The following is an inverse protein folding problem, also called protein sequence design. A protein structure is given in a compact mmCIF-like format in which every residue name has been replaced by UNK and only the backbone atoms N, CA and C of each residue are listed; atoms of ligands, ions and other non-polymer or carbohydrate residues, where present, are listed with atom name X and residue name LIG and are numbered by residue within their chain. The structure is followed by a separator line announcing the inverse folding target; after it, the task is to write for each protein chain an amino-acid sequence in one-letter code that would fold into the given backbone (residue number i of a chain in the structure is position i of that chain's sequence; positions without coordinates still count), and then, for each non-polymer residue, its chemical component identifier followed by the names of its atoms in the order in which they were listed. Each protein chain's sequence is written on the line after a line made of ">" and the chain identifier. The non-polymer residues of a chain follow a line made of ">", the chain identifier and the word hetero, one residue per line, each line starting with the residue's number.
data_IF_467735315781
#
_entry.id   IF_467735315781
#
_cell.length_a   1.000
_cell.length_b   1.000
_cell.length_c   1.000
_cell.angle_alpha   90.00
_cell.angle_beta   90.00
_cell.angle_gamma   90.00
#
_symmetry.space_group_name_H-M   'P 1'
#
loop_
_entity.id
_entity.type
_entity.pdbx_description
1 polymer ?
#
# COMPACT_ATOMS: atom_id res chain seq x y z
N UNK A 1 21.54 0.38 9.58
CA UNK A 1 20.87 1.21 8.53
C UNK A 1 19.81 0.94 7.56
N UNK A 2 18.50 1.65 7.82
CA UNK A 2 16.63 1.49 6.97
C UNK A 2 17.77 1.81 5.64
N UNK A 3 17.11 -0.28 4.86
CA UNK A 3 17.46 0.01 3.40
C UNK A 3 16.13 -0.28 2.73
N UNK A 4 16.10 0.63 1.62
CA UNK A 4 14.33 0.09 0.81
C UNK A 4 14.41 -1.26 0.54
N UNK A 5 13.24 -1.15 -0.04
CA UNK A 5 12.71 -2.65 -1.12
C UNK A 5 13.73 -2.74 -2.24
N UNK A 6 13.96 -1.98 -2.83
CA UNK A 6 14.70 -1.94 -4.26
C UNK A 6 15.67 -1.23 -3.91
N UNK A 7 16.68 -1.35 -2.83
CA UNK A 7 18.32 -1.53 -2.58
C UNK A 7 18.87 -2.52 -3.41
N UNK A 8 19.88 -2.32 -3.87
CA UNK A 8 20.20 -3.53 -4.72
C UNK A 8 20.46 -4.29 -3.43
N UNK A 9 21.28 -4.99 -2.78
CA UNK A 9 21.00 -5.22 -1.33
C UNK A 9 20.19 -6.67 -0.99
N UNK A 10 18.97 -5.55 -0.91
CA UNK A 10 17.84 -5.84 -0.71
C UNK A 10 16.91 -7.23 -1.69
N UNK A 11 17.10 -6.72 -2.61
CA UNK A 11 16.63 -7.38 -4.13
C UNK A 11 17.82 -8.74 -4.50
N UNK A 12 19.01 -8.58 -4.15
CA UNK A 12 20.01 -9.58 -4.19
C UNK A 12 19.41 -10.65 -3.10
N UNK A 13 19.41 -10.04 -1.44
CA UNK A 13 18.79 -10.89 -0.99
C UNK A 13 17.69 -12.12 -0.93
N UNK A 14 17.18 -11.32 -1.33
CA UNK A 14 15.43 -11.89 -1.42
C UNK A 14 15.88 -13.15 -2.89
N UNK A 15 16.24 -13.05 -4.00
CA UNK A 15 16.78 -13.65 -4.62
C UNK A 15 17.82 -14.90 -4.36
N UNK A 16 19.02 -14.65 -3.58
CA UNK A 16 20.19 -15.45 -3.60
C UNK A 16 19.35 -16.42 -2.46
N UNK A 17 18.36 -16.12 -1.23
CA UNK A 17 18.04 -16.66 -0.40
C UNK A 17 16.94 -17.30 -0.26
N UNK A 18 16.14 -17.15 -1.46
CA UNK A 18 14.07 -17.52 -1.16
C UNK A 18 13.96 -16.87 -0.59
N UNK A 19 14.11 -15.77 0.10
CA UNK A 19 13.59 -15.24 1.35
C UNK A 19 12.14 -14.55 1.12
N UNK A 20 10.94 -14.28 1.63
CA UNK A 20 9.62 -13.22 1.26
C UNK A 20 9.79 -12.38 1.78
N UNK A 21 9.13 -11.38 1.31
CA UNK A 21 8.86 -10.15 1.56
C UNK A 21 7.80 -10.20 2.54
N UNK A 22 8.12 -9.52 3.61
CA UNK A 22 7.27 -8.96 4.93
C UNK A 22 7.12 -7.54 5.07
N UNK A 23 5.98 -7.10 5.03
CA UNK A 23 5.69 -6.08 4.99
C UNK A 23 4.83 -5.29 6.79
N UNK A 24 5.23 -4.75 7.76
CA UNK A 24 4.34 -3.92 8.47
C UNK A 24 4.38 -2.29 7.84
N UNK A 25 3.01 -2.50 7.91
CA UNK A 25 2.66 -0.99 7.36
C UNK A 25 1.82 -0.10 8.59
N UNK A 26 2.47 0.95 8.57
CA UNK A 26 1.20 2.15 10.04
C UNK A 26 0.52 2.95 9.14
N UNK A 27 -0.67 3.65 9.53
CA UNK A 27 -1.15 4.58 9.26
C UNK A 27 -0.42 5.63 8.85
N UNK A 28 -0.14 6.57 7.74
CA UNK A 28 0.98 7.31 7.22
C UNK A 28 0.69 8.59 8.29
N UNK A 29 -0.30 9.24 8.55
CA UNK A 29 -0.18 10.70 9.21
C UNK A 29 0.39 10.03 11.11
N UNK A 30 0.06 8.89 11.22
CA UNK A 30 0.58 8.39 12.45
C UNK A 30 2.43 8.23 12.63
N UNK A 31 2.74 7.65 11.27
CA UNK A 31 3.96 7.70 10.77
C UNK A 31 4.83 9.17 11.09
N UNK A 32 3.86 9.90 10.17
CA UNK A 32 4.89 10.81 10.12
C UNK A 32 5.24 11.96 10.90
N UNK A 33 3.89 11.92 12.25
CA UNK A 33 4.03 12.30 13.66
C UNK A 33 4.79 11.39 13.94
N UNK A 34 5.35 10.04 14.27
CA UNK A 34 5.98 9.45 15.01
C UNK A 34 7.27 9.67 14.63
N UNK A 35 7.92 10.00 13.54
CA UNK A 35 9.09 10.56 12.78
C UNK A 35 9.23 11.88 13.30
N UNK A 36 8.64 13.04 13.10
CA UNK A 36 9.03 14.26 14.07
C UNK A 36 9.07 14.20 14.86
N UNK A 37 8.77 13.61 15.87
CA UNK A 37 8.40 12.84 17.38
C UNK A 37 9.72 12.34 17.71
N UNK A 38 10.50 11.20 17.12
CA UNK A 38 11.37 10.61 16.91
C UNK A 38 12.78 12.01 16.69
N UNK A 39 12.41 12.73 15.57
CA UNK A 39 13.67 13.86 15.39
C UNK A 39 13.66 14.81 16.85
N UNK A 40 12.51 15.10 17.43
CA UNK A 40 12.76 16.34 18.32
C UNK A 40 13.78 15.82 19.39
N UNK A 41 12.82 14.15 19.60
CA UNK A 41 13.13 13.88 21.68
C UNK A 41 14.57 12.76 21.15
N UNK A 42 14.75 12.34 20.19
CA UNK A 42 15.97 11.56 19.97
C UNK A 42 16.89 11.92 19.37
N UNK A 43 16.80 11.87 17.93
CA UNK A 43 17.84 12.32 16.69
C UNK A 43 18.38 13.50 16.47
N UNK A 44 17.23 14.96 17.35
CA UNK A 44 17.70 15.87 17.25
C UNK A 44 18.08 16.62 18.13
N UNK A 45 17.68 15.84 19.50
CA UNK A 45 18.74 16.82 20.64
C UNK A 45 18.66 17.70 21.33
N UNK A 46 19.79 17.83 20.64
CA UNK A 46 21.04 19.16 20.82
C UNK A 46 20.60 19.96 19.31
N UNK A 47 20.06 19.67 18.48
CA UNK A 47 19.26 20.35 17.10
C UNK A 47 19.15 21.47 17.33
N UNK A 48 19.80 23.10 17.30
CA UNK A 48 19.22 24.34 17.34
C UNK A 48 17.77 24.73 16.53
N UNK A 49 18.40 24.23 15.13
CA UNK A 49 18.03 24.60 14.11
C UNK A 49 16.19 23.71 14.30
N UNK A 50 16.60 22.46 14.79
CA UNK A 50 15.12 21.69 14.75
C UNK A 50 13.68 22.69 15.05
N UNK A 51 12.91 22.78 14.63
CA UNK A 51 11.42 23.23 15.23
C UNK A 51 11.16 22.62 16.33
N UNK A 52 11.31 23.45 17.35
CA UNK A 52 10.61 22.95 18.43
C UNK A 52 9.69 23.27 19.30
N UNK A 53 8.92 24.53 18.26
CA UNK A 53 7.89 25.27 18.68
C UNK A 53 8.21 25.97 20.44
N UNK A 54 7.61 27.13 20.61
CA UNK A 54 7.52 27.81 21.91
C UNK A 54 7.16 27.37 22.97
N UNK A 55 6.59 26.53 23.09
CA UNK A 55 5.59 25.79 24.03
C UNK A 55 6.02 24.20 24.69
N UNK A 56 6.12 23.71 25.84
CA UNK A 56 6.65 22.42 25.81
C UNK A 56 5.93 21.11 25.11
N UNK A 57 4.79 21.43 24.19
CA UNK A 57 4.07 20.39 23.95
C UNK A 57 4.45 19.55 23.24
N UNK A 58 3.99 18.10 23.10
CA UNK A 58 5.04 16.68 22.40
C UNK A 58 4.95 17.25 21.06
N UNK A 59 3.91 18.10 19.96
CA UNK A 59 3.78 18.49 18.99
C UNK A 59 4.04 19.53 18.31
N UNK A 60 4.30 20.46 19.52
CA UNK A 60 5.58 21.79 19.33
C UNK A 60 6.54 22.05 18.27
N UNK A 61 5.94 22.53 17.12
CA UNK A 61 7.24 22.78 15.98
C UNK A 61 7.04 21.72 14.95
N UNK A 62 5.65 21.31 15.07
CA UNK A 62 4.94 20.55 13.77
C UNK A 62 4.88 21.45 12.40
N UNK A 63 4.29 22.38 12.60
CA UNK A 63 4.02 23.05 11.15
C UNK A 63 4.57 23.78 10.60
N UNK A 64 6.10 24.20 11.45
CA UNK A 64 6.95 24.93 11.04
C UNK A 64 8.02 23.83 10.29
N UNK A 65 7.94 22.39 10.74
CA UNK A 65 8.38 21.08 10.60
C UNK A 65 7.84 20.83 8.93
N UNK A 66 6.21 20.97 8.83
CA UNK A 66 5.72 20.48 7.92
C UNK A 66 6.27 21.50 6.92
N UNK A 67 6.11 22.71 7.05
CA UNK A 67 6.00 23.70 5.76
C UNK A 67 7.68 23.95 5.44
N UNK A 68 8.41 22.88 6.19
CA UNK A 68 9.57 23.77 5.68
C UNK A 68 9.62 21.84 4.38
N UNK A 69 9.10 20.79 4.75
CA UNK A 69 8.73 20.03 3.91
C UNK A 69 7.93 20.63 2.36
N UNK A 70 7.18 21.14 3.01
CA UNK A 70 6.37 21.07 1.67
C UNK A 70 6.78 22.11 0.90
N UNK A 71 7.03 23.35 0.99
CA UNK A 71 8.31 24.25 0.52
C UNK A 71 9.17 23.22 -0.42
N UNK A 72 9.90 22.52 0.01
CA UNK A 72 11.26 21.71 -0.21
C UNK A 72 11.08 20.40 -0.81
N UNK A 73 9.69 20.14 -1.21
CA UNK A 73 9.24 18.75 -1.77
C UNK A 73 9.74 18.42 -2.86
N UNK A 74 10.16 19.10 -3.77
CA UNK A 74 11.07 18.97 -4.89
C UNK A 74 12.16 19.96 -5.10
N UNK A 75 12.36 20.19 -4.02
CA UNK A 75 13.85 21.27 -4.10
C UNK A 75 15.46 20.05 -4.41
N UNK A 76 16.11 19.75 -4.86
CA UNK A 76 17.07 18.97 -5.10
C UNK A 76 18.33 19.67 -4.76
N UNK A 77 18.32 20.95 -4.55
CA UNK A 77 19.49 21.26 -3.89
C UNK A 77 19.11 21.34 -2.49
N UNK A 78 17.81 21.23 -1.40
CA UNK A 78 18.08 21.06 -0.24
C UNK A 78 18.73 20.61 0.52
N UNK A 79 19.53 21.34 1.84
CA UNK A 79 20.74 20.14 2.12
C UNK A 79 19.38 18.97 3.32
N UNK A 80 19.81 17.68 3.73
CA UNK A 80 19.23 16.79 4.27
C UNK A 80 18.65 17.70 5.50
N UNK A 81 17.38 17.66 5.72
CA UNK A 81 16.24 18.67 6.49
C UNK A 81 16.61 17.57 7.70
N UNK A 82 17.25 18.52 8.37
CA UNK A 82 17.00 18.40 10.04
C UNK A 82 18.20 16.91 10.18
N UNK A 83 18.79 16.37 8.87
CA UNK A 83 19.77 14.87 9.38
C UNK A 83 18.59 13.81 9.70
N UNK A 84 17.21 14.37 9.27
CA UNK A 84 15.99 13.49 10.28
C UNK A 84 15.69 12.61 8.84
N UNK A 85 14.64 12.21 9.50
CA UNK A 85 13.61 11.25 8.28
C UNK A 85 12.91 12.21 7.79
N UNK A 86 12.76 12.02 5.97
CA UNK A 86 11.84 13.05 5.28
C UNK A 86 10.48 12.55 5.31
N UNK A 87 9.46 12.84 5.85
CA UNK A 87 7.89 12.36 5.85
C UNK A 87 7.30 12.26 4.20
N UNK A 88 7.59 13.12 3.48
CA UNK A 88 7.06 12.94 2.27
C UNK A 88 6.79 11.28 1.57
N UNK A 89 5.83 10.86 1.19
CA UNK A 89 5.54 9.59 0.81
C UNK A 89 6.01 8.99 1.06
N UNK A 90 6.52 8.59 2.42
CA UNK A 90 7.75 7.83 2.67
C UNK A 90 7.47 6.03 2.66
N UNK A 91 6.68 5.71 2.83
CA UNK A 91 5.92 4.50 2.59
C UNK A 91 5.95 4.19 1.34
N UNK A 92 5.63 4.66 -0.34
CA UNK A 92 5.37 4.89 -1.09
C UNK A 92 7.07 4.98 -1.70
N UNK A 93 7.77 6.27 -1.65
CA UNK A 93 9.30 5.83 -1.57
C UNK A 93 10.13 4.58 -0.99
N UNK A 94 9.60 3.85 -0.28
CA UNK A 94 10.71 2.70 0.70
C UNK A 94 10.01 1.68 -0.46
N UNK A 95 8.60 1.55 -0.97
CA UNK A 95 8.50 0.51 -1.63
C UNK A 95 8.44 0.79 -3.60
N UNK A 96 8.89 2.11 -4.00
CA UNK A 96 9.52 2.49 -5.04
C UNK A 96 10.74 2.65 -5.77
N UNK A 97 11.54 3.31 -4.68
CA UNK A 97 12.99 3.26 -4.89
C UNK A 97 13.80 2.67 -4.49
N UNK A 98 15.43 2.55 -4.90
CA UNK A 98 16.63 2.11 -3.96
C UNK A 98 16.77 3.51 -2.85
N UNK A 99 16.26 4.35 -2.36
CA UNK A 99 16.72 5.27 -1.55
C UNK A 99 16.28 4.80 -0.08
N UNK A 100 16.95 4.85 0.76
CA UNK A 100 16.27 5.13 2.27
C UNK A 100 15.34 6.02 2.46
N UNK A 101 14.65 5.64 3.71
CA UNK A 101 13.94 6.23 4.32
C UNK A 101 14.31 7.51 4.75
N UNK A 102 15.71 7.75 5.21
CA UNK A 102 16.32 8.75 5.71
C UNK A 102 17.25 9.63 4.65
N UNK A 103 16.96 9.55 3.61
CA UNK A 103 18.06 9.92 2.38
C UNK A 103 16.98 11.31 2.09
N UNK A 104 17.68 12.14 0.96
CA UNK A 104 17.42 13.56 0.34
C UNK A 104 15.78 13.22 -0.11
N UNK A 105 15.09 14.83 -0.10
CA UNK A 105 13.78 14.91 -0.66
C UNK A 105 13.72 13.87 -2.59
N UNK A 106 13.28 13.22 -2.68
CA UNK A 106 12.81 12.67 -3.80
C UNK A 106 12.70 13.80 -5.12
N UNK A 107 13.92 13.93 -6.17
CA UNK A 107 13.71 14.75 -6.85
C UNK A 107 12.17 14.52 -7.40
N UNK A 108 11.57 13.20 -7.55
CA UNK A 108 10.55 13.71 -8.55
C UNK A 108 9.68 12.93 -7.60
N UNK A 109 7.87 12.79 -7.96
CA UNK A 109 7.40 11.91 -6.92
C UNK A 109 7.24 10.58 -6.98
N UNK A 110 7.33 9.77 -5.84
CA UNK A 110 7.34 8.47 -5.81
C UNK A 110 6.17 8.07 -6.80
N UNK A 111 6.71 6.49 -7.52
CA UNK A 111 6.05 6.29 -8.28
C UNK A 111 4.84 4.63 -7.30
N UNK A 112 3.52 5.51 -7.37
CA UNK A 112 2.70 4.64 -6.81
C UNK A 112 2.69 3.52 -7.19
N UNK A 113 2.76 3.11 -8.54
CA UNK A 113 2.23 2.10 -9.38
C UNK A 113 2.89 1.01 -9.02
N UNK A 114 4.78 1.05 -8.58
CA UNK A 114 5.63 0.17 -8.54
C UNK A 114 5.28 0.23 -6.94
N UNK A 115 4.98 0.99 -6.56
CA UNK A 115 4.95 0.53 -4.82
C UNK A 115 3.64 -0.36 -4.77
N UNK A 116 2.58 -0.51 -5.57
CA UNK A 116 1.25 -1.00 -5.56
C UNK A 116 1.55 -2.80 -5.76
N UNK A 117 2.80 -2.85 -6.87
CA UNK A 117 2.73 -4.03 -7.35
C UNK A 117 4.15 -4.42 -6.09
N UNK A 118 4.90 -3.71 -5.73
CA UNK A 118 5.70 -4.60 -4.68
C UNK A 118 4.99 -5.04 -3.03
N UNK A 119 3.72 -4.11 -2.61
CA UNK A 119 2.72 -4.16 -1.57
C UNK A 119 1.80 -5.68 -2.25
N UNK A 120 1.74 -5.93 -3.07
CA UNK A 120 0.84 -7.17 -3.77
C UNK A 120 1.31 -8.09 -3.89
N UNK A 121 2.87 -8.09 -4.36
CA UNK A 121 4.10 -9.12 -4.07
C UNK A 121 4.64 -9.95 -3.06
N UNK A 122 4.04 -8.87 -2.08
CA UNK A 122 4.73 -9.52 -0.26
C UNK A 122 4.26 -10.65 0.04
N UNK A 123 4.86 -11.65 0.45
CA UNK A 123 4.37 -12.65 1.03
C UNK A 123 3.53 -12.48 2.32
N UNK A 124 3.52 -11.37 2.96
CA UNK A 124 3.02 -11.40 4.30
C UNK A 124 2.53 -9.63 4.44
N UNK A 125 1.61 -9.28 4.47
CA UNK A 125 1.35 -7.86 5.04
C UNK A 125 0.37 -7.64 6.44
N UNK A 126 1.15 -7.00 7.39
CA UNK A 126 0.47 -6.55 8.27
C UNK A 126 0.16 -5.21 8.42
N UNK A 127 -0.44 -4.86 9.54
CA UNK A 127 -0.88 -3.36 10.10
C UNK A 127 -0.70 -3.43 11.51
N UNK A 128 0.41 -2.49 11.69
CA UNK A 128 0.76 -1.67 13.01
C UNK A 128 -0.23 -1.24 14.02
N UNK A 129 -1.27 -0.99 13.34
CA UNK A 129 -2.06 -0.45 14.55
C UNK A 129 -2.88 -1.05 15.41
N UNK A 130 -3.03 -2.50 14.44
CA UNK A 130 -3.59 -4.08 14.68
C UNK A 130 -1.95 -5.26 14.66
N UNK A 131 -1.06 -4.64 15.72
CA UNK A 131 -0.13 -5.44 15.84
C UNK A 131 -0.18 -7.08 15.96
N UNK A 132 -1.30 -6.78 17.35
CA UNK A 132 -1.35 -8.54 17.79
C UNK A 132 -1.85 -9.58 16.75
N UNK A 133 -2.99 -8.50 16.08
CA UNK A 133 -3.99 -9.90 15.15
C UNK A 133 -2.89 -10.00 13.39
N UNK A 134 -2.09 -8.50 13.49
CA UNK A 134 -1.29 -9.07 12.64
C UNK A 134 0.10 -9.92 12.40
N UNK A 135 0.14 -10.00 13.79
CA UNK A 135 1.61 -11.35 14.42
C UNK A 135 0.90 -12.73 14.73
N UNK A 136 -0.38 -12.81 15.33
CA UNK A 136 -1.01 -14.28 14.98
C UNK A 136 -1.33 -14.45 14.01
N UNK A 137 -1.58 -13.25 12.34
CA UNK A 137 -1.81 -13.70 11.12
C UNK A 137 -0.75 -14.31 10.16
N UNK A 138 0.58 -13.70 10.76
CA UNK A 138 1.79 -14.02 10.22
C UNK A 138 2.54 -15.49 11.03
N UNK A 139 1.56 -15.92 11.76
CA UNK A 139 2.21 -16.70 13.15
C UNK A 139 1.37 -18.16 11.85
N UNK A 140 -0.11 -17.99 11.61
CA UNK A 140 -0.29 -18.91 10.72
C UNK A 140 0.42 -19.05 9.23
N UNK A 141 0.21 -17.57 8.65
CA UNK A 141 1.07 -18.49 7.31
C UNK A 141 1.89 -18.51 7.51
N UNK A 142 2.89 -18.71 8.19
CA UNK A 142 4.24 -19.41 8.61
C UNK A 142 4.44 -20.33 9.43
N UNK A 143 3.46 -20.83 10.19
CA UNK A 143 3.78 -22.16 10.98
C UNK A 143 2.68 -23.44 10.20
N UNK A 144 1.68 -22.79 9.19
CA UNK A 144 0.69 -23.47 8.66
C UNK A 144 0.18 -24.75 9.30
N UNK A 145 -0.42 -23.38 10.96
CA UNK A 145 -1.31 -24.54 12.08
C UNK A 145 -2.70 -24.30 11.31
N UNK A 146 -3.49 -25.50 11.35
CA UNK A 146 -4.65 -25.51 10.73
C UNK A 146 -5.65 -25.03 11.76
N UNK A 147 -5.49 -24.35 12.81
CA UNK A 147 -6.09 -24.08 14.06
C UNK A 147 -5.91 -22.26 14.77
N UNK A 148 -6.69 -22.02 14.52
CA UNK A 148 -6.56 -20.52 15.38
C UNK A 148 -6.07 -20.48 16.77
N UNK A 149 -4.75 -20.49 17.27
CA UNK A 149 -4.91 -20.18 18.77
C UNK A 149 -5.57 -19.67 19.26
N UNK A 150 -6.03 -19.90 20.66
CA UNK A 150 -7.27 -19.61 21.29
C UNK A 150 -6.98 -17.71 21.68
N UNK A 151 -5.58 -17.92 22.36
CA UNK A 151 -5.44 -15.98 22.34
C UNK A 151 -5.23 -15.42 20.56
N UNK A 152 -5.20 -15.84 20.05
CA UNK A 152 -5.54 -14.98 18.42
C UNK A 152 -7.10 -14.80 18.02
N UNK A 153 -7.91 -15.20 18.71
CA UNK A 153 -9.17 -15.37 18.53
C UNK A 153 -9.34 -14.08 19.38
N UNK A 154 -10.46 -13.10 18.54
CA UNK A 154 -10.61 -12.20 18.98
C UNK A 154 -11.69 -11.90 20.21
N UNK A 155 -11.25 -10.99 20.79
CA UNK A 155 -12.09 -10.84 22.16
C UNK A 155 -11.17 -11.65 23.35
N UNK A 156 -10.21 -12.72 23.02
CA UNK A 156 -9.72 -13.27 23.70
C UNK A 156 -7.97 -12.23 24.38
N UNK A 157 -7.79 -12.17 25.41
CA UNK A 157 -6.89 -11.31 25.57
C UNK A 157 -5.41 -12.03 25.37
N UNK A 158 -5.18 -10.88 24.27
CA UNK A 158 -3.18 -11.33 24.14
C UNK A 158 -2.58 -11.09 25.27
N UNK A 159 -3.04 -11.36 26.21
CA UNK A 159 -1.95 -10.63 27.68
C UNK A 159 -0.85 -11.78 28.35
N UNK A 160 -1.04 -12.97 27.82
CA UNK A 160 0.43 -13.91 27.88
C UNK A 160 1.17 -13.57 26.95
N UNK A 161 1.22 -13.78 25.54
CA UNK A 161 2.92 -13.45 25.02
C UNK A 161 3.02 -12.31 24.87
N UNK A 162 4.76 -12.43 24.97
CA UNK A 162 5.54 -11.48 25.33
C UNK A 162 5.54 -10.74 24.11
N UNK A 163 4.82 -9.91 23.54
CA UNK A 163 4.96 -9.22 21.76
C UNK A 163 6.32 -8.30 22.38
N UNK A 164 7.31 -8.76 22.28
CA UNK A 164 8.46 -7.79 22.03
C UNK A 164 8.14 -6.12 21.65
N UNK A 165 8.20 -5.38 22.21
CA UNK A 165 7.81 -4.22 21.81
C UNK A 165 8.67 -3.28 22.38
N UNK A 166 9.61 -2.76 21.58
CA UNK A 166 10.84 -1.82 22.00
C UNK A 166 10.00 -0.37 22.40
N UNK A 167 10.78 0.03 24.05
CA UNK A 167 10.04 1.51 23.90
C UNK A 167 11.01 2.51 23.60
N UNK A 168 10.96 2.90 22.58
CA UNK A 168 11.75 4.27 22.25
C UNK A 168 10.99 5.18 23.28
N UNK A 169 12.36 5.59 24.15
CA UNK A 169 12.19 6.88 24.92
C UNK A 169 12.07 8.46 24.27
N UNK A 170 10.71 8.33 23.60
CA UNK A 170 9.87 9.71 22.87
C UNK A 170 8.56 9.51 23.82
N UNK A 171 8.30 11.03 24.50
CA UNK A 171 7.49 11.35 24.89
C UNK A 171 5.98 10.45 24.36
N UNK A 172 4.71 10.61 24.86
CA UNK A 172 3.70 9.75 24.58
C UNK A 172 2.90 11.06 23.57
N UNK A 173 2.25 10.74 22.36
CA UNK A 173 1.72 11.35 21.22
C UNK A 173 0.28 10.50 20.61
N UNK A 174 -0.15 11.41 20.45
CA UNK A 174 -1.64 11.18 19.58
C UNK A 174 -1.66 12.03 18.21
N UNK A 175 -2.35 11.07 17.15
CA UNK A 175 -2.98 12.34 15.81
C UNK A 175 -4.18 13.29 16.55
N UNK A 176 -4.51 13.15 17.39
CA UNK A 176 -5.45 13.58 18.04
C UNK A 176 -4.82 15.31 18.79
N UNK A 177 -4.02 15.18 19.22
CA UNK A 177 -3.23 16.47 19.68
C UNK A 177 -2.57 16.81 18.78
N UNK A 178 -2.91 16.91 17.29
CA UNK A 178 -2.64 17.99 16.09
C UNK A 178 -3.72 18.71 15.87
N UNK A 179 -4.06 20.07 16.05
CA UNK A 179 -4.99 20.73 15.12
C UNK A 179 -5.32 20.81 13.60
N UNK A 180 -6.09 21.10 13.48
CA UNK A 180 -6.73 20.49 11.73
C UNK A 180 -5.27 21.57 11.10
N UNK A 181 -4.54 22.42 10.75
CA UNK A 181 -3.66 23.23 10.14
C UNK A 181 -2.80 21.68 9.86
N UNK A 182 -1.90 21.60 10.97
CA UNK A 182 -0.90 20.19 11.27
C UNK A 182 -1.39 18.99 10.41
N UNK A 183 -2.44 18.49 11.26
CA UNK A 183 -3.26 17.02 10.62
C UNK A 183 -3.58 17.60 8.75
N UNK A 184 -3.73 18.49 8.34
CA UNK A 184 -3.79 19.21 6.92
C UNK A 184 -2.60 18.92 6.36
N UNK A 185 -1.52 19.50 6.94
CA UNK A 185 -0.10 19.42 6.32
C UNK A 185 0.28 18.15 6.47
N UNK A 186 0.60 17.42 7.44
CA UNK A 186 0.31 15.67 7.34
C UNK A 186 0.02 15.14 6.08
N UNK A 187 -1.18 15.37 5.62
CA UNK A 187 -2.00 14.56 5.13
C UNK A 187 -1.37 15.54 3.35
N UNK A 188 -1.06 16.47 3.06
CA UNK A 188 -0.55 16.35 1.85
C UNK A 188 0.70 16.08 1.43
N UNK A 189 2.01 15.64 2.50
CA UNK A 189 2.66 15.23 3.16
C UNK A 189 2.47 13.68 2.44
N UNK A 190 1.65 13.23 3.01
CA UNK A 190 1.64 11.68 2.85
C UNK A 190 1.00 11.56 2.14
N UNK A 191 0.10 12.09 1.15
CA UNK A 191 -0.92 12.20 -0.30
C UNK A 191 -1.19 10.34 -0.64
N UNK A 192 0.18 10.30 -0.91
CA UNK A 192 -0.12 9.03 -2.08
C UNK A 192 0.60 7.60 -1.12
N UNK A 193 0.63 7.74 0.18
CA UNK A 193 1.24 6.85 1.39
C UNK A 193 -0.50 6.50 1.56
N UNK A 194 -1.21 7.82 1.87
CA UNK A 194 -2.89 7.29 2.33
C UNK A 194 -3.79 6.22 1.26
N UNK A 195 -3.82 6.25 -0.29
CA UNK A 195 -3.98 5.80 -1.28
C UNK A 195 -3.22 4.16 -0.83
N UNK A 196 -1.90 4.35 -1.06
CA UNK A 196 -1.65 2.92 -0.78
C UNK A 196 -1.43 2.36 0.56
N UNK A 197 -1.65 2.41 1.73
CA UNK A 197 -2.16 2.02 3.08
C UNK A 197 -3.76 1.88 2.99
N UNK A 198 -4.75 2.60 2.31
CA UNK A 198 -6.00 2.34 1.65
C UNK A 198 -5.73 0.27 1.20
N UNK A 199 -5.55 0.74 0.26
CA UNK A 199 -4.97 -0.53 -1.09
C UNK A 199 -4.41 -1.75 0.50
N UNK A 200 -3.51 -1.22 1.35
CA UNK A 200 -2.85 -2.33 2.23
C UNK A 200 -4.05 -2.51 3.64
N UNK A 201 -4.99 -1.71 3.65
CA UNK A 201 -6.03 -2.13 4.72
C UNK A 201 -6.53 -3.24 3.86
N UNK A 202 -7.17 -2.67 2.99
CA UNK A 202 -8.22 -4.22 1.80
C UNK A 202 -7.72 -5.43 2.01
N UNK A 203 -5.85 -5.50 1.17
CA UNK A 203 -5.40 -6.37 1.25
C UNK A 203 -5.16 -7.11 2.85
N UNK A 204 -5.02 -6.71 4.18
CA UNK A 204 -4.58 -7.19 5.47
C UNK A 204 -6.41 -7.82 5.83
N UNK A 205 -7.84 -7.10 5.59
CA UNK A 205 -9.02 -7.77 5.68
C UNK A 205 -9.08 -8.93 5.06
N UNK A 206 -8.58 -8.65 3.94
CA UNK A 206 -9.05 -10.35 2.64
C UNK A 206 -8.06 -11.06 3.29
N UNK A 207 -6.95 -11.15 3.67
CA UNK A 207 -5.68 -12.10 4.34
C UNK A 207 -6.19 -12.68 5.45
N UNK A 208 -7.19 -11.53 6.36
CA UNK A 208 -7.86 -12.13 7.36
C UNK A 208 -9.02 -13.01 7.08
N UNK A 209 -9.86 -12.94 6.36
CA UNK A 209 -10.79 -13.23 6.19
C UNK A 209 -10.69 -14.27 5.66
N UNK A 210 -9.29 -15.48 5.05
CA UNK A 210 -9.30 -16.72 5.06
C UNK A 210 -9.38 -17.82 6.27
N UNK A 211 -9.65 -16.79 7.40
CA UNK A 211 -9.27 -17.38 8.67
C UNK A 211 -10.86 -16.82 9.55
N UNK A 212 -11.80 -17.08 8.65
CA UNK A 212 -13.07 -17.16 9.67
C UNK A 212 -13.40 -15.81 10.15
N UNK A 213 -12.67 -14.50 9.78
CA UNK A 213 -13.21 -13.32 10.44
C UNK A 213 -12.57 -13.08 11.76
N UNK A 214 -11.96 -14.19 12.73
CA UNK A 214 -12.15 -14.65 13.49
C UNK A 214 -11.10 -13.68 14.91
N UNK A 215 -9.96 -13.63 13.51
CA UNK A 215 -8.60 -12.75 13.91
C UNK A 215 -8.53 -11.53 14.33
N UNK A 216 -9.16 -10.48 14.05
CA UNK A 216 -9.67 -9.15 13.97
C UNK A 216 -11.13 -8.79 14.56
N UNK A 217 -11.23 -8.34 15.53
CA UNK A 217 -12.73 -8.03 15.98
C UNK A 217 -12.98 -6.67 15.01
N UNK A 218 -14.59 -6.79 14.72
CA UNK A 218 -15.13 -6.02 13.47
C UNK A 218 -15.10 -4.30 14.39
N UNK A 219 -15.47 -4.28 15.29
CA UNK A 219 -15.03 -2.96 16.07
C UNK A 219 -13.78 -1.89 15.95
N UNK A 220 -12.63 -3.00 15.60
CA UNK A 220 -11.21 -2.48 15.60
C UNK A 220 -11.18 -2.49 14.56
N UNK A 221 -11.25 -3.71 12.92
CA UNK A 221 -11.33 -3.13 11.59
C UNK A 221 -12.10 -2.18 11.25
N UNK A 222 -13.04 -1.89 11.58
CA UNK A 222 -13.94 -0.34 11.28
C UNK A 222 -13.47 0.65 11.57
N UNK A 223 -12.75 0.93 12.68
CA UNK A 223 -12.40 2.03 13.68
C UNK A 223 -10.84 2.31 12.51
N UNK A 224 -10.22 1.08 11.86
CA UNK A 224 -8.80 1.64 11.06
C UNK A 224 -9.24 1.80 9.72
N UNK A 225 -10.38 1.63 9.45
CA UNK A 225 -11.05 2.19 8.01
C UNK A 225 -11.35 3.84 8.60
N UNK A 226 -12.53 3.78 9.95
CA UNK A 226 -12.98 5.28 9.98
C UNK A 226 -11.90 5.92 9.73
N UNK A 227 -10.59 5.60 10.62
CA UNK A 227 -9.63 6.32 10.99
C UNK A 227 -8.39 6.57 9.55
N UNK A 228 -8.68 5.98 8.71
CA UNK A 228 -8.25 6.51 7.16
C UNK A 228 -9.12 6.93 6.40
N UNK A 229 -10.23 6.92 6.47
CA UNK A 229 -11.16 8.01 5.65
C UNK A 229 -11.28 9.22 5.97
N UNK A 230 -11.41 9.30 7.66
CA UNK A 230 -11.12 10.86 8.54
C UNK A 230 -9.91 11.35 8.04
N UNK A 231 -8.74 10.73 7.42
CA UNK A 231 -7.99 11.40 6.61
C UNK A 231 -7.60 11.25 5.33
N UNK A 232 -8.46 10.56 4.20
CA UNK A 232 -8.88 10.60 3.39
C UNK A 232 -9.93 12.15 2.64
N UNK A 233 -11.21 11.83 3.35
CA UNK A 233 -11.56 12.35 3.10
C UNK A 233 -11.89 13.78 4.06
N UNK A 234 -11.25 14.58 3.58
CA UNK A 234 -11.25 15.90 4.29
C UNK A 234 -11.91 17.05 3.26
N UNK A 235 -13.60 17.35 3.75
CA UNK A 235 -14.14 18.10 3.04
C UNK A 235 -13.68 19.43 2.57
N UNK A 236 -13.78 19.61 1.46
CA UNK A 236 -13.24 20.80 0.40
C UNK A 236 -13.74 21.53 0.93
N UNK A 237 -13.48 22.68 1.98
CA UNK A 237 -13.49 23.90 2.06
C UNK A 237 -13.92 24.84 1.23
N UNK A 238 -15.15 25.22 1.66
CA UNK A 238 -15.93 26.34 0.48
C UNK A 238 -14.98 27.39 -0.28
N UNK A 239 -13.69 27.77 0.09
CA UNK A 239 -12.96 28.25 -0.33
C UNK A 239 -12.22 27.85 -1.63
N UNK A 240 -11.58 26.75 -1.84
CA UNK A 240 -11.81 26.00 -3.17
C UNK A 240 -12.41 26.03 -4.03
N UNK A 241 -13.30 27.03 -4.05
CA UNK A 241 -14.30 27.09 -5.61
C UNK A 241 -13.96 27.12 -6.71
N UNK A 242 -12.81 27.24 -7.01
CA UNK A 242 -11.69 27.17 -8.20
C UNK A 242 -11.52 25.83 -8.55
N UNK A 243 -11.28 25.49 -7.37
CA UNK A 243 -10.79 23.57 -7.46
C UNK A 243 -12.37 22.75 -8.00
N UNK A 244 -13.17 23.43 -7.44
CA UNK A 244 -14.55 22.29 -7.19
C UNK A 244 -15.26 22.92 -8.88
N UNK A 245 -15.08 23.73 -9.48
CA UNK A 245 -14.74 24.59 -11.03
C UNK A 245 -14.52 23.68 -11.80
N UNK A 246 -13.10 23.97 -11.40
CA UNK A 246 -11.87 22.48 -12.54
C UNK A 246 -12.41 21.56 -12.46
N UNK A 247 -12.82 20.84 -11.64
CA UNK A 247 -13.02 19.59 -11.46
C UNK A 247 -13.97 19.05 -11.69
N UNK A 248 -15.37 19.79 -11.76
CA UNK A 248 -16.38 19.83 -12.38
C UNK A 248 -16.47 20.17 -14.27
N UNK A 249 -15.99 21.18 -14.51
CA UNK A 249 -15.34 21.08 -16.01
C UNK A 249 -14.32 19.74 -16.87
N UNK A 250 -13.18 19.21 -15.86
CA UNK A 250 -12.93 18.12 -16.67
C UNK A 250 -14.12 16.62 -16.14
N UNK A 251 -14.52 16.92 -15.56
CA UNK A 251 -15.68 15.64 -15.37
C UNK A 251 -16.81 15.77 -16.98
N UNK A 252 -16.95 17.37 -16.96
CA UNK A 252 -17.66 17.39 -18.46
C UNK A 252 -16.89 16.97 -19.49
N UNK A 253 -15.53 17.28 -19.86
CA UNK A 253 -14.79 17.25 -20.74
C UNK A 253 -14.98 15.86 -21.09
N UNK A 254 -14.91 14.70 -20.03
CA UNK A 254 -14.72 13.31 -20.04
C UNK A 254 -16.04 12.46 -20.54
N UNK A 255 -16.96 13.37 -20.72
CA UNK A 255 -18.18 12.84 -21.07
C UNK A 255 -18.76 12.98 -22.38
N UNK A 256 -17.95 14.36 -22.78
CA UNK A 256 -17.99 14.75 -24.20
C UNK A 256 -17.53 13.97 -25.43
N UNK A 257 -16.05 12.94 -24.59
CA UNK A 257 -15.43 12.09 -25.41
C UNK A 257 -16.03 10.16 -25.50
N UNK A 258 -17.05 10.36 -24.32
CA UNK A 258 -17.69 8.87 -24.46
C UNK A 258 -18.88 8.75 -25.62
N UNK A 259 -19.29 9.75 -26.45
CA UNK A 259 -20.36 10.19 -26.61
C UNK A 259 -20.41 10.04 -28.70
N UNK A 260 -18.89 9.57 -28.99
CA UNK A 260 -18.38 9.68 -30.21
C UNK A 260 -17.49 8.75 -31.18
N UNK A 261 -17.39 7.88 -29.96
CA UNK A 261 -16.83 6.34 -30.15
C UNK A 261 -17.97 4.93 -30.58
N UNK A 262 -18.25 5.24 -31.40
CA UNK A 262 -18.77 4.27 -32.48
C UNK A 262 -17.76 2.99 -32.68
N UNK A 263 -17.49 2.46 -31.68
CA UNK A 263 -16.88 1.19 -31.96
C UNK A 263 -17.40 0.00 -32.66
N UNK A 264 -16.74 -0.13 -33.91
CA UNK A 264 -17.58 -1.12 -34.89
C UNK A 264 -16.73 -2.82 -34.63
N UNK A 265 -17.41 -3.21 -34.10
CA UNK A 265 -17.79 -4.96 -33.48
C UNK A 265 -17.37 -5.67 -35.15
N UNK A 266 -16.32 -5.94 -35.63
CA UNK A 266 -15.86 -7.16 -36.45
C UNK A 266 -16.04 -8.56 -35.84
N UNK A 267 -17.65 -9.00 -36.49
CA UNK A 267 -17.22 -10.32 -36.05
C UNK A 267 -16.45 -11.17 -37.29
N UNK A 268 -15.69 -11.78 -36.47
CA UNK A 268 -14.28 -12.72 -37.07
C UNK A 268 -15.19 -14.36 -37.01
N UNK A 269 -15.59 -14.59 -38.18
CA UNK A 269 -16.21 -15.57 -38.47
C UNK A 269 -14.82 -16.92 -38.44
N UNK A 270 -15.21 -18.55 -38.21
CA UNK A 270 -13.98 -19.49 -38.31
C UNK A 270 -13.46 -19.82 -40.01
N UNK A 271 -12.35 -19.35 -40.10
CA UNK A 271 -11.46 -20.14 -41.53
C UNK A 271 -10.71 -20.55 -41.18
N UNK A 272 -10.11 -21.74 -41.41
CA UNK A 272 -9.55 -22.46 -41.64
C UNK A 272 -8.11 -21.77 -42.74
N UNK A 273 -7.01 -21.58 -42.14
CA UNK A 273 -5.47 -21.41 -43.10
C UNK A 273 -4.79 -22.49 -42.43
N UNK A 274 -4.38 -23.35 -43.76
CA UNK A 274 -3.04 -23.89 -44.17
C UNK A 274 -2.20 -22.87 -44.17
N UNK A 275 -0.81 -23.29 -43.58
CA UNK A 275 0.40 -22.68 -43.95
C UNK A 275 1.10 -23.68 -45.06
N UNK A 276 1.15 -23.19 -46.10
CA UNK A 276 2.66 -24.02 -47.29
C UNK A 276 4.00 -23.71 -46.94
N UNK A 277 4.95 -24.11 -46.81
CA UNK A 277 5.96 -23.89 -46.64
C UNK A 277 6.57 -24.01 -48.10
N UNK A 278 7.34 -23.01 -48.29
CA UNK A 278 7.83 -22.59 -49.88
C UNK A 278 9.20 -22.94 -49.45
N UNK A 279 10.29 -23.86 -49.84
CA UNK A 279 11.25 -24.45 -50.15
C UNK A 279 12.69 -23.14 -50.82
N UNK A 280 13.49 -22.44 -50.77
CA UNK A 280 14.53 -22.63 -51.39
C UNK A 280 16.03 -22.73 -50.73
N UNK A 281 16.62 -23.51 -51.36
CA UNK A 281 18.13 -23.33 -51.83
C UNK A 281 19.16 -22.91 -50.71
N UNK A 282 20.85 -24.10 -50.84
CA UNK A 282 21.85 -23.56 -50.15
C UNK A 282 22.42 -22.51 -50.88
N UNK A 283 23.11 -21.95 -50.57
CA UNK A 283 24.42 -22.74 -51.13
C UNK A 283 26.07 -22.96 -49.75
N UNK A 284 27.16 -23.68 -50.98
CA UNK A 284 27.67 -24.54 -50.04
C UNK A 284 29.08 -23.99 -49.25
N UNK A 285 29.86 -23.90 -48.06
CA UNK A 285 31.45 -24.39 -47.64
C UNK A 285 31.98 -23.26 -47.73
N UNK A 286 32.44 -23.16 -45.61
CA UNK A 286 33.74 -23.72 -45.87
C UNK A 286 34.11 -23.84 -44.15
N UNK A 287 35.13 -25.10 -44.52
CA UNK A 287 35.64 -25.48 -43.31
C UNK A 287 36.45 -24.71 -42.54
N UNK A 288 36.42 -24.78 -41.01
CA UNK A 288 37.77 -24.89 -40.28
C UNK A 288 36.98 -25.38 -38.49
N UNK A 289 37.49 -26.45 -38.72
CA UNK A 289 38.14 -27.11 -37.12
C UNK A 289 38.90 -26.23 -36.15
N UNK A 290 38.11 -26.04 -34.34
CA UNK A 290 39.05 -26.88 -33.37
C UNK A 290 37.73 -27.36 -32.55
N UNK A 291 38.55 -28.64 -32.03
CA UNK A 291 38.36 -29.16 -30.80
C UNK A 291 38.42 -28.73 -29.91
N UNK A 292 37.64 -29.59 -28.83
CA UNK A 292 37.83 -29.27 -26.92
C UNK A 292 36.41 -28.94 -26.50
N UNK A 293 36.16 -29.62 -25.39
CA UNK A 293 35.79 -31.22 -24.86
C UNK A 293 34.63 -31.36 -24.09
N UNK A 294 33.99 -32.11 -24.64
CA UNK A 294 32.55 -32.48 -23.97
C UNK A 294 32.67 -32.40 -22.30
N UNK A 295 31.91 -31.55 -21.40
CA UNK A 295 31.46 -31.59 -20.03
C UNK A 295 30.09 -32.35 -20.02
N UNK A 296 28.97 -33.59 -19.62
CA UNK A 296 28.24 -34.08 -19.56
C UNK A 296 27.85 -33.44 -18.27
N UNK A 297 26.07 -32.59 -18.84
CA UNK A 297 25.59 -33.35 -17.56
C UNK A 297 24.11 -33.28 -17.42
N UNK A 298 23.57 -34.52 -16.90
CA UNK A 298 22.70 -34.92 -16.71
C UNK A 298 21.45 -33.91 -16.43
N UNK A 299 20.17 -33.71 -17.30
CA UNK A 299 19.10 -33.22 -17.86
C UNK A 299 18.53 -34.29 -16.63
N UNK A 300 17.77 -33.77 -15.88
CA UNK A 300 16.72 -34.27 -15.03
C UNK A 300 15.28 -34.09 -15.58
N UNK A 301 14.65 -34.95 -16.48
CA UNK A 301 13.03 -34.72 -16.85
C UNK A 301 12.55 -34.42 -15.33
N UNK A 302 11.95 -33.56 -15.15
CA UNK A 302 10.39 -33.09 -14.24
C UNK A 302 9.29 -33.13 -14.99
N UNK A 303 8.94 -34.21 -15.13
CA UNK A 303 7.19 -34.22 -15.84
C UNK A 303 6.42 -33.44 -14.96
N UNK A 304 6.09 -32.03 -15.15
CA UNK A 304 4.90 -31.77 -14.58
C UNK A 304 2.93 -32.41 -15.01
N UNK A 305 2.60 -33.02 -14.11
CA UNK A 305 1.25 -33.67 -14.13
C UNK A 305 0.09 -32.30 -14.51
N UNK A 306 -0.62 -32.56 -15.64
CA UNK A 306 -1.46 -31.71 -15.86
C UNK A 306 -2.57 -32.25 -15.10
N UNK A 307 -3.41 -31.46 -14.11
CA UNK A 307 -4.27 -31.85 -12.95
C UNK A 307 -5.50 -31.31 -13.79
N UNK A 308 -6.16 -32.01 -14.59
CA UNK A 308 -8.15 -31.44 -14.88
C UNK A 308 -8.78 -31.04 -14.24
N UNK A 309 -9.01 -30.03 -14.45
CA UNK A 309 -10.26 -29.21 -13.36
C UNK A 309 -11.36 -29.95 -13.93
N UNK A 310 -12.19 -30.19 -13.16
CA UNK A 310 -13.75 -30.78 -13.52
C UNK A 310 -14.76 -29.43 -13.56
N UNK A 311 -15.58 -29.46 -14.45
CA UNK A 311 -16.39 -28.17 -14.25
C UNK A 311 -17.65 -28.52 -14.19
N UNK A 312 -18.13 -28.65 -12.54
CA UNK A 312 -19.43 -28.77 -12.22
C UNK A 312 -20.24 -27.95 -11.65
N UNK A 313 -21.33 -27.47 -12.81
CA UNK A 313 -22.24 -26.35 -12.53
C UNK A 313 -23.29 -27.00 -11.51
N UNK A 314 -23.60 -26.42 -10.50
CA UNK A 314 -24.45 -26.10 -9.51
C UNK A 314 -25.33 -25.17 -8.73
N UNK A 315 -26.28 -24.96 -9.04
CA UNK A 315 -27.25 -23.72 -8.92
C UNK A 315 -27.83 -23.55 -7.86
N UNK A 316 -28.51 -22.76 -7.02
CA UNK A 316 -28.83 -21.62 -6.34
C UNK A 316 -29.22 -21.82 -4.77
N UNK A 317 -29.15 -21.51 -3.92
CA UNK A 317 -29.38 -21.36 -2.70
C UNK A 317 -28.58 -20.78 -1.56
N UNK A 318 -28.52 -19.52 -1.16
CA UNK A 318 -28.44 -18.95 0.01
C UNK A 318 -28.57 -17.38 -0.02
N UNK A 319 -29.62 -16.89 0.06
CA UNK A 319 -30.07 -15.24 0.07
C UNK A 319 -30.33 -15.41 1.66
N UNK A 320 -29.78 -14.03 2.42
CA UNK A 320 -29.64 -13.78 3.52
C UNK A 320 -28.95 -14.23 4.89
N UNK A 321 -27.91 -13.37 4.99
CA UNK A 321 -27.88 -12.74 6.51
C UNK A 321 -26.33 -11.82 6.16
N UNK A 322 -26.55 -10.27 6.33
CA UNK A 322 -25.87 -9.34 6.68
C UNK A 322 -26.65 -8.21 6.09
N UNK A 323 -27.30 -7.45 7.16
CA UNK A 323 -27.64 -6.22 7.07
C UNK A 323 -27.45 -5.11 8.38
N UNK A 324 -27.04 -4.12 8.45
CA UNK A 324 -27.42 -3.20 9.17
C UNK A 324 -25.80 -2.72 9.61
N UNK A 325 -24.87 -1.90 9.49
CA UNK A 325 -24.40 -0.85 10.45
C UNK A 325 -23.66 0.19 9.70
N UNK A 326 -23.82 0.65 8.69
CA UNK A 326 -23.40 2.10 8.32
C UNK A 326 -24.64 3.32 8.00
N UNK A 327 -25.76 3.22 8.39
CA UNK A 327 -26.87 4.02 8.09
C UNK A 327 -27.12 4.48 9.54
N UNK A 328 -26.66 4.66 10.73
CA UNK A 328 -27.11 5.37 11.68
C UNK A 328 -25.98 6.67 11.83
N UNK A 329 -25.77 6.57 11.14
CA UNK A 329 -24.58 8.08 10.92
C UNK A 329 -24.94 8.89 9.99
N UNK A 330 -25.99 9.73 9.79
CA UNK A 330 -25.68 10.84 8.73
C UNK A 330 -24.65 11.75 8.29
N UNK A 331 -23.81 10.72 8.00
CA UNK A 331 -22.08 11.44 7.38
C UNK A 331 -22.68 11.83 5.85
N UNK A 332 -22.61 12.41 5.52
CA UNK A 332 -22.50 13.43 4.61
C UNK A 332 -21.51 13.80 3.77
N UNK A 333 -21.04 12.26 3.14
CA UNK A 333 -19.56 11.89 2.49
C UNK A 333 -19.76 13.17 1.45
N UNK A 334 -17.79 13.66 1.53
CA UNK A 334 -17.36 14.55 0.24
C UNK A 334 -17.51 13.81 -0.89
N UNK A 335 -18.16 14.67 -1.69
CA UNK A 335 -17.81 13.95 -3.24
C UNK A 335 -16.37 13.86 -3.38
N UNK A 336 -15.12 14.77 -3.16
CA UNK A 336 -14.31 14.03 -2.91
C UNK A 336 -13.40 12.80 -2.24
N UNK A 337 -14.32 11.75 -1.50
CA UNK A 337 -14.36 10.59 -1.44
C UNK A 337 -15.23 9.47 -2.53
N UNK A 338 -15.62 10.13 -3.34
CA UNK A 338 -16.48 9.18 -4.03
C UNK A 338 -15.42 8.22 -5.10
N UNK A 339 -14.36 8.41 -5.46
CA UNK A 339 -13.74 7.45 -5.86
C UNK A 339 -12.63 6.29 -5.57
N UNK A 340 -13.22 6.51 -3.68
CA UNK A 340 -12.86 5.40 -3.10
C UNK A 340 -14.23 4.82 -2.14
N UNK A 341 -15.78 5.06 -2.75
CA UNK A 341 -16.86 4.31 -2.49
C UNK A 341 -18.09 4.71 -3.48
N UNK A 342 -18.18 3.35 -3.65
CA UNK A 342 -19.39 3.04 -4.97
C UNK A 342 -20.82 3.00 -4.40
N UNK A 343 -21.40 3.40 -4.68
CA UNK A 343 -22.93 3.45 -4.37
C UNK A 343 -24.03 2.43 -5.25
N UNK A 344 -23.76 0.90 -4.79
CA UNK A 344 -24.40 -0.57 -5.31
C UNK A 344 -25.75 -0.50 -6.19
N UNK A 345 -26.44 1.01 -6.00
CA UNK A 345 -27.68 1.12 -6.58
C UNK A 345 -29.20 0.57 -5.45
N UNK A 346 -28.61 0.49 -4.73
CA UNK A 346 -29.62 0.21 -3.08
C UNK A 346 -29.69 1.12 -1.83
N UNK A 347 -29.12 2.79 -2.59
CA UNK A 347 -28.49 3.27 -1.34
C UNK A 347 -27.48 2.77 -0.42
N UNK A 348 -26.58 1.91 -0.97
CA UNK A 348 -25.46 1.45 0.45
C UNK A 348 -24.10 1.67 -0.30
N UNK A 349 -23.97 2.26 0.07
CA UNK A 349 -21.92 2.41 0.17
C UNK A 349 -21.16 1.53 0.32
N UNK A 350 -20.88 1.11 -1.02
CA UNK A 350 -19.93 0.11 -0.53
C UNK A 350 -18.40 0.13 -0.80
N UNK A 351 -17.00 -0.43 -0.33
CA UNK A 351 -15.98 0.03 -0.88
C UNK A 351 -15.51 -0.26 -1.76
N UNK A 352 -15.14 0.92 -2.54
CA UNK A 352 -14.93 0.69 -3.79
C UNK A 352 -13.41 0.34 -3.27
N UNK A 353 -12.95 -0.57 -3.62
CA UNK A 353 -11.50 -0.83 -3.60
C UNK A 353 -11.26 -0.96 -5.37
N UNK A 354 -10.27 0.03 -5.54
CA UNK A 354 -9.75 0.49 -6.84
C UNK A 354 -8.63 -0.95 -7.41
#
# INVERSE_FOLDING_TARGET
>A
REKSVFHNYTLQYLRNHHAKLVLMLRHPIKLALSQFIMCKYSLRKRDKFFPRGADNSTVSGIKEWINKFERQRFSSSAPLHYHCYNPTNIITRFLSSQYSAMNLPPKFEPNRTKALLVLRSASFLGIVEAYPESMCSFLLATTGLSEIPSYCICGNPISNHSLFHEKHNVPYHSVNSLDNEARNGLRKLVSADLGLYAHALNRFEKDLNQYHNNLICPKKLNSLWSDLYTDLCVPVTMEDTQTKIAFRAALSEKRNYSSSSSARFLRVTNGRARIRTSSRRRPKARRRRNKLPSSSKSAMDVTVSNRSFHKEKSTRGMKSQLYLDLHHQNIQISPSCVPYMYNNGEGRLVRLVL
#
